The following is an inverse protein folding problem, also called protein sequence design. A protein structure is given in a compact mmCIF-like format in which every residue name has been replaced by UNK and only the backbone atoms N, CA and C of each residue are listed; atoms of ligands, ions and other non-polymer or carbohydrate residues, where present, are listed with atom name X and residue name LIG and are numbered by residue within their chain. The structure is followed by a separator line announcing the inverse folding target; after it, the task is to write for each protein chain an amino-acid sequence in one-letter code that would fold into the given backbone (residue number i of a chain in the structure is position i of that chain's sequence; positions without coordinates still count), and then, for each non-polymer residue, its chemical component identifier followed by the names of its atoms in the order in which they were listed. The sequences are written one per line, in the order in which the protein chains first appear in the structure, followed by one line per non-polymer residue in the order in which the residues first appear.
data_IF_371596153808
#
_entry.id   IF_371596153808
#
_cell.length_a   1.000
_cell.length_b   1.000
_cell.length_c   1.000
_cell.angle_alpha   90.00
_cell.angle_beta   90.00
_cell.angle_gamma   90.00
#
_symmetry.space_group_name_H-M   'P 1'
#
loop_
_entity.id
_entity.type
_entity.pdbx_description
1 polymer ?
#
# COMPACT_ATOMS: atom_id res chain seq x y z
N UNK A 1 19.04 -72.12 -0.95
CA UNK A 1 20.33 -71.86 -0.99
C UNK A 1 21.44 -70.90 -0.16
N UNK A 2 21.86 -71.30 0.99
CA UNK A 2 22.84 -71.29 1.55
C UNK A 2 24.32 -69.97 0.62
N UNK A 3 24.47 -69.11 1.61
CA UNK A 3 25.37 -69.45 2.97
C UNK A 3 26.20 -67.80 3.22
N UNK A 4 25.74 -67.02 4.27
CA UNK A 4 27.18 -67.32 5.39
C UNK A 4 28.30 -67.35 5.27
N UNK A 5 28.77 -65.92 5.81
CA UNK A 5 29.86 -65.38 7.07
C UNK A 5 30.31 -64.46 7.41
N UNK A 6 30.07 -63.81 8.45
CA UNK A 6 30.70 -63.89 9.39
C UNK A 6 32.22 -63.79 9.70
N UNK A 7 33.33 -62.98 10.51
CA UNK A 7 33.60 -62.25 11.31
C UNK A 7 34.11 -61.14 11.50
N UNK A 8 34.05 -60.58 12.11
CA UNK A 8 34.52 -60.04 13.82
C UNK A 8 35.98 -60.58 13.78
N UNK A 9 36.43 -59.48 15.05
CA UNK A 9 37.80 -59.54 15.75
C UNK A 9 38.02 -58.06 15.79
N UNK A 10 37.75 -57.22 16.57
CA UNK A 10 38.30 -57.04 18.11
C UNK A 10 39.48 -56.45 18.24
N UNK A 11 40.13 -55.29 19.21
CA UNK A 11 40.83 -54.56 19.90
C UNK A 11 42.40 -54.83 19.91
N UNK A 12 43.25 -53.94 20.14
CA UNK A 12 44.07 -53.64 21.25
C UNK A 12 44.74 -52.30 21.42
N UNK A 13 44.63 -51.95 22.48
CA UNK A 13 44.92 -50.66 23.54
C UNK A 13 46.66 -51.05 23.32
N UNK A 14 47.40 -50.14 23.84
CA UNK A 14 48.47 -49.78 24.54
C UNK A 14 49.25 -48.56 23.94
N UNK A 15 49.67 -47.50 24.73
CA UNK A 15 50.52 -47.02 25.88
C UNK A 15 51.53 -46.29 25.14
N UNK A 16 52.11 -45.13 25.33
CA UNK A 16 53.06 -44.27 25.99
C UNK A 16 54.71 -44.23 25.46
N UNK A 17 54.89 -43.03 25.29
CA UNK A 17 55.51 -42.20 26.46
C UNK A 17 55.89 -40.87 25.78
N UNK A 18 56.21 -39.74 26.45
CA UNK A 18 56.53 -38.82 26.85
C UNK A 18 58.17 -38.71 25.67
N UNK A 19 57.90 -37.28 25.29
CA UNK A 19 59.60 -36.65 25.45
C UNK A 19 59.30 -34.90 24.99
N UNK A 20 60.03 -34.23 26.35
CA UNK A 20 59.73 -33.09 26.36
C UNK A 20 60.30 -32.08 25.15
N UNK A 21 59.77 -30.82 24.39
CA UNK A 21 60.33 -29.94 23.76
C UNK A 21 59.86 -29.00 23.60
N UNK A 22 59.98 -27.80 24.47
CA UNK A 22 60.01 -26.26 24.23
C UNK A 22 58.89 -25.72 23.91
N UNK A 23 58.22 -24.54 24.22
CA UNK A 23 57.13 -23.72 23.99
C UNK A 23 58.03 -22.84 22.93
N UNK A 24 57.24 -22.63 21.82
CA UNK A 24 56.70 -21.25 20.92
C UNK A 24 55.67 -21.36 21.12
N UNK A 25 55.23 -20.38 21.59
CA UNK A 25 53.93 -19.33 21.61
C UNK A 25 53.61 -18.68 20.10
N UNK A 26 52.57 -19.31 19.25
CA UNK A 26 52.42 -18.94 18.30
C UNK A 26 50.97 -18.33 18.80
N UNK A 27 50.71 -16.93 18.98
CA UNK A 27 49.40 -16.67 19.39
C UNK A 27 48.89 -16.55 17.87
N UNK A 28 48.30 -17.64 17.28
CA UNK A 28 47.17 -17.76 15.95
C UNK A 28 45.95 -16.70 16.46
N UNK A 29 46.14 -15.31 15.49
CA UNK A 29 44.72 -14.87 15.43
C UNK A 29 44.07 -15.07 15.14
N UNK A 30 42.83 -15.75 15.29
CA UNK A 30 41.93 -16.28 14.47
C UNK A 30 41.21 -14.64 14.23
N UNK A 31 40.74 -14.62 13.03
CA UNK A 31 39.98 -13.58 12.58
C UNK A 31 38.82 -13.89 12.99
N UNK A 32 38.42 -12.86 13.87
CA UNK A 32 36.97 -12.65 14.19
C UNK A 32 36.32 -12.26 13.03
N UNK A 33 35.29 -13.36 12.95
CA UNK A 33 34.29 -13.30 11.99
C UNK A 33 33.58 -11.93 12.82
N UNK A 34 33.83 -10.40 11.95
CA UNK A 34 32.41 -9.43 12.40
C UNK A 34 31.56 -9.90 11.49
N UNK A 35 30.34 -10.41 12.48
CA UNK A 35 29.62 -10.55 12.28
C UNK A 35 28.77 -9.32 11.73
N UNK A 36 29.08 -8.41 10.73
CA UNK A 36 28.07 -7.52 10.65
C UNK A 36 26.84 -8.07 10.98
N UNK A 37 26.08 -7.03 12.25
CA UNK A 37 25.09 -6.49 12.45
C UNK A 37 24.10 -6.43 11.18
N UNK A 38 23.70 -6.94 10.30
CA UNK A 38 22.89 -6.20 8.97
C UNK A 38 21.23 -5.95 9.53
N UNK A 39 21.37 -6.13 11.01
CA UNK A 39 20.32 -5.50 11.55
C UNK A 39 19.81 -3.71 11.29
N UNK A 40 20.70 -2.83 10.52
CA UNK A 40 20.54 -1.44 10.71
C UNK A 40 19.70 -0.97 10.08
N UNK A 41 19.17 -1.60 8.56
CA UNK A 41 19.29 -1.19 7.31
C UNK A 41 17.30 -2.19 6.65
N UNK A 42 16.78 -2.50 7.64
CA UNK A 42 15.55 -2.98 6.99
C UNK A 42 14.68 -1.81 6.50
N UNK A 43 14.10 -1.62 5.20
CA UNK A 43 12.95 -0.88 4.55
C UNK A 43 12.21 -0.14 5.88
N UNK A 44 12.05 1.30 5.84
CA UNK A 44 11.09 1.63 7.00
C UNK A 44 9.58 0.87 6.39
N UNK A 45 8.87 0.26 6.93
CA UNK A 45 7.11 -0.08 6.97
C UNK A 45 6.43 1.20 6.86
N UNK A 46 5.54 1.41 5.67
CA UNK A 46 4.23 2.05 5.64
C UNK A 46 3.43 1.99 7.04
N UNK A 47 3.01 3.08 7.34
CA UNK A 47 1.84 3.12 8.40
C UNK A 47 0.22 2.31 8.05
N UNK A 48 -0.38 2.27 9.25
CA UNK A 48 -1.47 1.63 8.39
C UNK A 48 -2.90 2.97 8.56
N UNK A 49 -3.54 3.18 7.69
CA UNK A 49 -4.95 4.10 7.14
C UNK A 49 -6.00 3.24 6.70
N UNK A 50 -7.10 3.90 7.11
CA UNK A 50 -8.23 3.06 6.51
C UNK A 50 -8.78 3.64 5.98
N UNK A 51 -9.44 3.75 4.32
CA UNK A 51 -9.75 4.52 3.10
C UNK A 51 -11.67 4.54 3.70
N UNK A 52 -12.04 5.75 4.28
CA UNK A 52 -13.78 5.72 4.71
C UNK A 52 -14.48 4.85 3.49
N UNK A 53 -14.44 5.18 2.28
CA UNK A 53 -15.47 4.60 1.35
C UNK A 53 -15.65 3.38 1.69
N UNK A 54 -14.49 2.36 2.36
CA UNK A 54 -14.94 1.08 2.67
C UNK A 54 -16.42 0.81 3.65
N UNK A 55 -16.31 2.01 4.10
CA UNK A 55 -17.67 2.31 5.54
C UNK A 55 -18.48 2.90 5.27
N UNK A 56 -18.77 3.56 3.82
CA UNK A 56 -19.55 4.85 3.45
C UNK A 56 -21.07 4.61 4.06
N UNK A 57 -21.89 3.44 3.62
CA UNK A 57 -22.95 2.92 4.63
C UNK A 57 -22.68 2.92 5.54
N UNK A 58 -22.02 2.32 6.58
CA UNK A 58 -22.02 2.82 7.90
C UNK A 58 -22.19 4.53 8.44
N UNK A 59 -21.33 5.49 7.92
CA UNK A 59 -21.13 6.50 7.92
C UNK A 59 -22.62 6.87 7.78
N UNK A 60 -22.65 7.04 6.90
CA UNK A 60 -24.70 7.47 6.27
C UNK A 60 -25.91 6.98 7.66
N UNK A 61 -25.46 5.62 8.32
CA UNK A 61 -26.63 5.54 9.14
C UNK A 61 -26.18 5.77 10.57
N UNK A 62 -24.47 6.06 10.69
CA UNK A 62 -24.54 6.41 12.19
C UNK A 62 -22.36 7.14 11.88
N UNK A 63 -22.55 7.99 11.76
CA UNK A 63 -20.92 8.90 11.99
C UNK A 63 -20.49 8.03 13.21
N UNK A 64 -20.64 8.66 14.01
CA UNK A 64 -19.87 8.52 15.61
C UNK A 64 -19.46 7.13 15.44
N UNK A 65 -20.21 6.29 15.95
CA UNK A 65 -20.48 4.76 15.95
C UNK A 65 -19.55 3.77 14.85
N UNK A 66 -19.61 4.61 13.86
CA UNK A 66 -18.50 3.90 13.22
C UNK A 66 -17.24 4.30 12.88
N UNK A 67 -17.09 5.69 13.07
CA UNK A 67 -15.62 6.05 12.92
C UNK A 67 -15.25 5.53 14.80
N UNK A 68 -15.82 5.32 16.18
CA UNK A 68 -15.30 5.28 17.26
C UNK A 68 -14.85 3.50 17.07
N UNK A 69 -15.59 2.90 16.25
CA UNK A 69 -15.50 1.62 15.82
C UNK A 69 -13.91 1.43 15.08
N UNK A 70 -13.98 1.96 14.19
CA UNK A 70 -12.65 2.44 13.38
C UNK A 70 -11.18 2.62 14.49
N UNK A 71 -11.27 3.25 15.27
CA UNK A 71 -10.65 3.32 16.22
C UNK A 71 -10.03 2.35 17.31
N UNK A 72 -11.39 1.72 18.02
CA UNK A 72 -11.54 0.30 18.61
C UNK A 72 -11.08 -0.52 17.73
N UNK A 73 -10.47 -0.86 16.84
CA UNK A 73 -10.18 -1.80 16.02
C UNK A 73 -8.74 -1.70 15.89
N UNK A 74 -7.64 -0.04 15.95
CA UNK A 74 -6.30 -0.16 16.21
C UNK A 74 -5.87 1.53 15.08
N UNK A 75 -7.03 1.79 14.15
CA UNK A 75 -6.40 2.23 13.30
C UNK A 75 -6.15 3.59 13.96
N UNK A 76 -5.29 4.50 13.66
CA UNK A 76 -4.55 5.79 14.26
C UNK A 76 -5.25 7.28 13.09
N UNK A 77 -5.43 6.73 12.19
CA UNK A 77 -5.60 7.20 10.61
C UNK A 77 -6.61 6.79 9.87
N UNK A 78 -7.22 7.64 9.05
CA UNK A 78 -7.62 7.33 8.02
C UNK A 78 -7.35 7.99 6.47
N UNK A 79 -7.93 7.71 5.96
CA UNK A 79 -7.97 8.70 4.29
C UNK A 79 -9.17 9.04 3.96
N UNK A 80 -9.48 10.10 3.87
CA UNK A 80 -10.89 10.54 3.77
C UNK A 80 -12.03 10.66 2.21
N UNK A 81 -12.79 10.14 2.01
CA UNK A 81 -13.33 10.24 0.40
C UNK A 81 -14.72 11.02 0.12
N UNK A 82 -16.24 10.97 0.10
CA UNK A 82 -17.09 11.77 0.02
C UNK A 82 -17.73 11.52 1.55
N UNK A 83 -17.58 12.29 2.17
CA UNK A 83 -19.13 12.30 3.44
C UNK A 83 -20.81 12.34 2.48
N UNK A 84 -21.86 12.03 3.31
CA UNK A 84 -22.87 11.86 3.23
C UNK A 84 -23.27 13.96 3.00
N UNK A 85 -24.88 14.15 2.21
CA UNK A 85 -24.42 14.99 1.97
C UNK A 85 -24.92 16.31 3.16
N UNK A 86 -26.02 15.52 4.30
CA UNK A 86 -26.49 16.13 5.55
C UNK A 86 -24.87 16.54 6.53
N UNK A 87 -23.88 15.85 5.79
CA UNK A 87 -22.41 16.28 6.79
C UNK A 87 -21.30 17.30 6.15
N UNK A 88 -21.55 18.52 6.65
CA UNK A 88 -20.29 19.51 6.26
C UNK A 88 -18.92 18.84 6.38
N UNK A 89 -17.74 19.64 5.32
CA UNK A 89 -16.59 19.24 6.03
C UNK A 89 -16.06 18.78 7.24
N UNK A 90 -16.74 20.45 7.67
CA UNK A 90 -16.25 20.65 9.26
C UNK A 90 -16.98 20.13 10.42
N UNK A 91 -18.15 19.23 9.89
CA UNK A 91 -18.86 18.38 10.79
C UNK A 91 -17.57 17.53 10.84
N UNK A 92 -17.45 16.66 9.55
CA UNK A 92 -16.93 15.30 9.38
C UNK A 92 -15.08 15.36 10.08
N UNK A 93 -15.03 16.66 10.17
CA UNK A 93 -13.66 17.67 11.02
C UNK A 93 -13.61 16.77 12.36
N UNK A 94 -14.82 18.15 12.87
CA UNK A 94 -15.34 17.43 14.32
C UNK A 94 -15.30 15.86 14.87
N UNK A 95 -16.17 15.20 14.03
CA UNK A 95 -16.23 13.65 13.94
C UNK A 95 -14.63 12.62 14.17
N UNK A 96 -14.44 13.29 13.38
CA UNK A 96 -12.77 12.56 13.25
C UNK A 96 -11.91 12.98 14.00
N UNK A 97 -11.91 14.19 14.80
CA UNK A 97 -11.34 14.65 15.80
C UNK A 97 -11.40 14.23 17.51
N UNK A 98 -12.98 14.13 17.58
CA UNK A 98 -14.00 13.07 18.52
C UNK A 98 -13.46 11.90 18.69
N UNK A 99 -12.91 10.99 17.39
CA UNK A 99 -13.16 9.74 17.44
C UNK A 99 -11.09 9.29 17.65
N UNK A 100 -10.67 10.18 17.61
CA UNK A 100 -8.90 9.95 17.69
C UNK A 100 -8.53 10.30 16.61
N UNK A 101 -9.31 10.13 16.03
CA UNK A 101 -8.70 9.93 13.64
C UNK A 101 -7.68 11.00 13.43
N UNK A 102 -7.12 10.80 13.23
CA UNK A 102 -5.90 11.82 12.01
C UNK A 102 -6.38 11.51 10.62
N UNK A 103 -6.20 12.43 9.91
CA UNK A 103 -6.38 12.21 8.10
C UNK A 103 -4.70 11.94 7.33
N UNK A 104 -4.38 10.69 6.97
CA UNK A 104 -3.13 10.16 6.20
C UNK A 104 -3.55 11.41 5.07
N UNK A 105 -4.37 10.84 4.19
CA UNK A 105 -4.96 11.64 2.63
C UNK A 105 -6.04 11.74 2.82
N UNK A 106 -6.78 12.85 1.63
CA UNK A 106 -7.91 13.13 1.26
C UNK A 106 -8.27 13.01 -0.14
N UNK A 107 -9.24 11.98 -0.14
CA UNK A 107 -9.47 12.05 -1.58
C UNK A 107 -10.58 13.28 -2.07
N UNK A 108 -10.12 13.74 -3.51
CA UNK A 108 -10.69 14.87 -3.78
C UNK A 108 -11.46 15.05 -5.08
N UNK A 109 -12.37 15.92 -5.19
CA UNK A 109 -12.30 16.43 -6.98
C UNK A 109 -10.90 17.10 -7.59
N UNK A 110 -11.08 16.85 -8.83
CA UNK A 110 -9.87 17.60 -9.32
C UNK A 110 -9.93 19.57 -9.01
N UNK A 111 -9.25 19.70 -8.24
CA UNK A 111 -8.93 21.06 -7.93
C UNK A 111 -8.65 22.03 -8.99
N UNK A 112 -9.52 22.26 -10.03
CA UNK A 112 -9.76 23.31 -11.05
C UNK A 112 -10.69 23.68 -11.06
N UNK A 113 -11.02 25.10 -11.61
CA UNK A 113 -12.09 26.09 -11.68
C UNK A 113 -12.37 26.92 -10.32
N UNK A 114 -13.89 26.24 -10.01
CA UNK A 114 -14.80 26.27 -8.61
C UNK A 114 -14.18 25.33 -7.57
N UNK A 115 -13.79 24.15 -8.19
CA UNK A 115 -13.90 23.09 -7.19
C UNK A 115 -11.82 23.25 -6.20
N UNK A 116 -11.30 24.30 -6.47
CA UNK A 116 -10.10 24.98 -5.73
C UNK A 116 -10.29 24.94 -4.28
N UNK A 117 -11.78 25.61 -4.01
CA UNK A 117 -11.80 26.13 -2.55
C UNK A 117 -12.31 25.15 -1.99
N UNK A 118 -13.34 23.75 -2.48
CA UNK A 118 -13.30 22.89 -1.62
C UNK A 118 -12.09 22.41 -1.29
N UNK A 119 -11.53 22.45 -2.54
CA UNK A 119 -9.70 21.26 -2.08
C UNK A 119 -9.49 22.21 -0.49
N UNK A 120 -9.18 23.47 -0.58
CA UNK A 120 -8.47 24.15 0.65
C UNK A 120 -9.00 24.13 1.98
N UNK A 121 -10.41 23.83 1.81
CA UNK A 121 -11.40 23.70 3.39
C UNK A 121 -11.02 21.89 3.26
N UNK A 122 -11.29 21.49 2.65
CA UNK A 122 -10.70 20.02 3.38
C UNK A 122 -9.08 20.01 3.87
N UNK A 123 -8.48 19.89 2.98
CA UNK A 123 -6.92 20.43 3.77
C UNK A 123 -6.97 20.63 5.26
N UNK A 124 -7.22 22.18 5.15
CA UNK A 124 -7.68 22.97 6.28
C UNK A 124 -8.47 22.72 7.43
N UNK A 125 -9.62 21.48 7.36
CA UNK A 125 -10.67 21.00 7.80
C UNK A 125 -9.76 19.41 8.96
N UNK A 126 -8.94 18.94 7.95
CA UNK A 126 -8.31 17.62 7.85
C UNK A 126 -7.03 17.84 8.47
N UNK A 127 -6.51 19.16 8.79
CA UNK A 127 -5.19 19.24 8.70
C UNK A 127 -4.18 18.36 7.74
N UNK A 128 -4.38 17.86 6.83
CA UNK A 128 -3.83 17.17 5.52
C UNK A 128 -3.28 17.91 4.55
N UNK A 129 -2.01 17.04 4.18
CA UNK A 129 -1.31 17.87 3.02
C UNK A 129 -1.53 17.31 1.62
N UNK A 130 -1.87 15.89 1.65
CA UNK A 130 -2.17 15.03 0.46
C UNK A 130 -3.35 15.11 -0.26
N UNK A 131 -3.71 15.96 -1.04
CA UNK A 131 -4.73 15.87 -1.66
C UNK A 131 -4.49 14.48 -2.95
N UNK A 132 -5.33 13.93 -3.61
CA UNK A 132 -5.78 13.28 -4.27
C UNK A 132 -6.95 12.85 -5.10
N UNK A 133 -6.59 13.48 -6.43
CA UNK A 133 -7.87 12.87 -8.00
C UNK A 133 -8.22 11.68 -7.66
N UNK A 134 -9.17 10.89 -7.37
CA UNK A 134 -9.70 10.01 -6.79
C UNK A 134 -9.93 8.91 -8.36
N UNK A 135 -9.75 9.93 -9.26
CA UNK A 135 -9.65 9.14 -11.02
C UNK A 135 -10.82 8.46 -10.94
N UNK A 136 -12.24 8.84 -10.74
CA UNK A 136 -13.40 8.08 -10.76
C UNK A 136 -14.73 9.34 -11.44
N UNK A 137 -15.41 9.07 -12.36
CA UNK A 137 -15.41 7.57 -13.63
C UNK A 137 -13.84 7.58 -14.17
N UNK A 138 -14.27 6.46 -15.36
CA UNK A 138 -13.14 6.58 -15.78
C UNK A 138 -13.64 7.80 -17.13
N UNK A 139 -11.97 8.89 -17.39
CA UNK A 139 -12.25 9.44 -18.31
C UNK A 139 -11.92 8.64 -19.60
N UNK A 140 -12.82 9.24 -20.64
CA UNK A 140 -12.81 8.34 -22.03
C UNK A 140 -11.54 9.59 -22.67
N UNK A 141 -10.89 10.72 -22.56
CA UNK A 141 -9.77 10.90 -22.72
C UNK A 141 -8.46 10.24 -22.73
N UNK A 142 -8.64 8.86 -21.61
CA UNK A 142 -8.11 7.90 -22.01
C UNK A 142 -7.73 6.73 -23.53
N UNK A 143 -8.29 6.98 -24.32
CA UNK A 143 -9.04 6.52 -25.13
C UNK A 143 -7.81 7.02 -26.40
N UNK A 144 -7.07 7.63 -26.12
CA UNK A 144 -6.40 8.74 -26.80
C UNK A 144 -4.92 9.11 -26.46
N UNK A 145 -3.68 9.36 -26.87
CA UNK A 145 -2.35 9.82 -26.67
C UNK A 145 -2.65 11.85 -26.63
N UNK A 146 -3.48 12.14 -27.49
CA UNK A 146 -3.92 13.12 -27.76
C UNK A 146 -4.83 13.63 -25.91
N UNK A 147 -5.76 12.54 -25.76
CA UNK A 147 -6.73 13.38 -24.63
C UNK A 147 -5.71 13.08 -23.39
N UNK A 148 -4.78 11.39 -23.36
CA UNK A 148 -4.02 11.77 -22.77
C UNK A 148 -3.40 13.10 -21.96
N UNK A 149 -2.29 13.23 -22.74
CA UNK A 149 -1.80 14.38 -22.72
C UNK A 149 -2.67 15.69 -22.31
N UNK A 150 -3.75 16.17 -22.88
CA UNK A 150 -4.52 17.25 -21.95
C UNK A 150 -5.27 16.60 -20.63
N UNK A 151 -5.60 15.47 -20.02
CA UNK A 151 -5.52 15.22 -18.95
C UNK A 151 -3.88 15.51 -17.91
N UNK A 152 -2.64 15.43 -18.68
CA UNK A 152 -1.50 15.58 -18.34
C UNK A 152 -1.53 16.98 -17.58
N UNK A 153 -1.63 17.53 -18.59
CA UNK A 153 -2.23 19.54 -18.22
C UNK A 153 -2.75 19.76 -17.71
N UNK A 154 -4.12 18.92 -17.27
CA UNK A 154 -5.11 19.52 -16.22
C UNK A 154 -4.29 18.88 -14.95
N UNK A 155 -4.17 17.91 -14.81
CA UNK A 155 -3.06 17.46 -13.51
C UNK A 155 -2.17 18.38 -13.13
N UNK A 156 -1.43 18.54 -14.23
CA UNK A 156 -0.41 19.53 -14.20
C UNK A 156 -0.30 21.16 -13.46
N UNK A 157 -1.79 21.66 -13.91
CA UNK A 157 -2.48 22.48 -13.05
C UNK A 157 -2.90 22.35 -11.63
N UNK A 158 -3.41 21.54 -11.79
CA UNK A 158 -3.96 20.25 -10.11
C UNK A 158 -2.61 20.72 -9.78
N UNK A 159 -2.08 20.26 -9.90
CA UNK A 159 -0.55 20.33 -8.51
C UNK A 159 0.05 21.20 -8.64
N UNK A 160 -0.02 22.47 -9.57
CA UNK A 160 1.13 23.99 -9.35
C UNK A 160 -0.36 24.58 -8.23
N UNK A 161 -1.57 24.24 -8.49
CA UNK A 161 -2.02 25.22 -7.74
C UNK A 161 -2.42 24.66 -6.22
N UNK A 162 -2.23 23.27 -5.91
CA UNK A 162 -1.67 22.58 -4.58
C UNK A 162 -0.71 23.35 -4.21
N UNK A 163 0.41 23.09 -4.58
CA UNK A 163 1.75 24.05 -4.31
C UNK A 163 2.15 25.07 -3.83
N UNK A 164 0.66 26.10 -4.50
CA UNK A 164 1.11 27.34 -4.17
C UNK A 164 0.28 27.66 -2.64
N UNK A 165 -0.17 26.41 -2.47
CA UNK A 165 -1.31 26.53 -1.08
C UNK A 165 -0.60 25.45 -0.14
N UNK A 166 0.82 24.97 0.21
CA UNK A 166 1.71 24.35 0.47
C UNK A 166 1.26 22.67 0.85
N UNK A 167 0.15 21.98 -0.26
CA UNK A 167 0.14 21.23 -0.58
C UNK A 167 0.25 20.16 -1.59
N UNK A 168 0.40 19.02 -1.49
CA UNK A 168 1.05 17.99 -2.18
C UNK A 168 -0.17 17.50 -2.82
N UNK A 169 -0.12 17.10 -4.72
CA UNK A 169 -0.84 16.50 -5.09
C UNK A 169 -0.92 14.84 -5.88
N UNK A 170 -1.83 14.23 -6.00
CA UNK A 170 -1.26 12.76 -6.12
C UNK A 170 -2.59 12.38 -7.00
N UNK A 171 -2.65 11.40 -8.13
CA UNK A 171 -3.54 10.45 -8.79
C UNK A 171 -3.41 8.86 -8.22
N UNK A 172 -5.13 8.67 -8.05
CA UNK A 172 -5.22 7.48 -7.53
C UNK A 172 -5.75 6.93 -9.28
N UNK A 173 -5.31 5.16 -8.94
CA UNK A 173 -5.75 4.50 -9.99
C UNK A 173 -6.86 3.71 -9.94
N UNK A 174 -7.65 2.93 -11.29
CA UNK A 174 -8.27 1.65 -11.34
C UNK A 174 -7.94 1.28 -12.12
N UNK A 175 -7.88 -0.11 -12.47
CA UNK A 175 -8.20 -0.65 -13.65
C UNK A 175 -7.99 -0.28 -15.15
N UNK A 176 -8.47 0.96 -15.72
CA UNK A 176 -8.50 1.33 -16.93
C UNK A 176 -6.59 2.04 -16.95
N UNK A 177 -6.18 2.63 -16.05
CA UNK A 177 -5.45 2.84 -16.95
C UNK A 177 -3.88 2.15 -17.13
N UNK A 178 -4.17 0.99 -16.47
CA UNK A 178 -3.10 -0.40 -16.42
C UNK A 178 -3.71 -0.75 -18.22
N UNK A 179 -4.89 -0.99 -18.33
CA UNK A 179 -5.67 -2.25 -19.07
C UNK A 179 -5.54 -0.87 -20.65
N UNK A 180 -5.91 0.15 -20.64
CA UNK A 180 -6.09 1.07 -22.19
C UNK A 180 -4.86 1.22 -22.33
N UNK A 181 -4.22 1.00 -23.43
CA UNK A 181 -3.23 2.03 -24.20
C UNK A 181 -3.41 2.96 -25.46
N UNK A 182 -2.65 3.67 -25.60
CA UNK A 182 -3.03 4.76 -25.83
C UNK A 182 -1.36 4.91 -26.71
N UNK A 183 -1.10 5.03 -28.02
CA UNK A 183 0.21 4.59 -29.55
C UNK A 183 1.05 3.84 -28.65
N UNK A 184 0.61 2.22 -28.62
CA UNK A 184 1.59 1.26 -27.81
C UNK A 184 1.92 1.05 -26.81
N UNK A 185 1.39 2.27 -25.39
CA UNK A 185 1.86 2.15 -24.54
C UNK A 185 0.69 2.23 -23.42
N UNK A 186 0.49 1.84 -22.29
CA UNK A 186 -0.14 1.86 -21.35
C UNK A 186 -0.34 3.21 -20.73
N UNK A 187 -1.80 3.61 -20.37
CA UNK A 187 -1.74 5.20 -20.09
C UNK A 187 -0.98 5.71 -18.45
N UNK A 188 -0.79 4.36 -17.59
CA UNK A 188 -0.08 5.08 -16.85
C UNK A 188 1.46 4.77 -16.77
N UNK A 189 1.59 4.44 -17.74
CA UNK A 189 3.28 4.32 -18.40
C UNK A 189 3.41 6.04 -18.93
N UNK A 190 2.43 6.33 -20.03
CA UNK A 190 2.24 7.87 -20.07
C UNK A 190 2.01 8.67 -19.29
N UNK A 191 1.17 8.85 -18.48
CA UNK A 191 1.12 9.56 -16.99
C UNK A 191 2.49 9.89 -16.19
N UNK A 192 3.28 8.74 -15.65
CA UNK A 192 4.28 8.45 -15.26
C UNK A 192 5.45 9.04 -15.53
N UNK A 193 5.86 9.22 -16.84
CA UNK A 193 6.66 9.98 -17.94
C UNK A 193 6.00 11.52 -18.40
N UNK A 194 4.73 11.65 -18.24
CA UNK A 194 4.42 13.26 -18.61
C UNK A 194 3.99 13.90 -17.77
N UNK A 195 3.31 13.54 -16.38
CA UNK A 195 3.28 14.61 -15.63
C UNK A 195 4.54 15.39 -14.62
N UNK A 196 4.13 16.24 -13.99
CA UNK A 196 5.11 16.68 -13.04
C UNK A 196 5.99 15.58 -12.01
N UNK A 197 7.42 15.79 -12.08
CA UNK A 197 7.39 14.64 -11.58
C UNK A 197 7.46 14.83 -9.43
N UNK A 198 6.96 15.63 -9.17
CA UNK A 198 6.34 16.05 -7.53
C UNK A 198 5.13 15.30 -7.51
N UNK A 199 3.98 15.13 -8.53
CA UNK A 199 2.62 14.63 -8.56
C UNK A 199 3.50 13.08 -8.11
N UNK A 200 2.08 12.71 -6.80
CA UNK A 200 3.28 11.39 -6.59
C UNK A 200 1.77 10.22 -6.91
N UNK A 201 1.95 8.85 -7.01
CA UNK A 201 0.88 8.57 -7.01
C UNK A 201 0.44 7.23 -5.84
N UNK A 202 -0.90 7.03 -5.61
CA UNK A 202 -1.72 6.45 -4.95
C UNK A 202 -2.08 4.97 -5.29
N UNK A 203 -1.10 4.00 -5.48
CA UNK A 203 -1.30 2.59 -6.47
C UNK A 203 -2.25 2.00 -5.62
N UNK A 204 -3.15 1.70 -6.37
CA UNK A 204 -4.46 0.59 -6.01
C UNK A 204 -3.68 -0.58 -6.60
N UNK A 205 -3.19 -1.59 -5.60
CA UNK A 205 -2.54 -2.84 -5.90
C UNK A 205 -3.49 -3.83 -6.64
N UNK A 206 -5.16 -3.64 -6.04
CA UNK A 206 -5.83 -4.91 -6.31
C UNK A 206 -6.22 -4.40 -7.64
N UNK A 207 -6.72 -3.18 -8.32
CA UNK A 207 -6.74 -2.57 -9.62
C UNK A 207 -5.95 -3.25 -10.44
N UNK A 208 -4.48 -2.81 -9.98
CA UNK A 208 -3.32 -3.36 -11.05
C UNK A 208 -3.36 -4.96 -11.52
N UNK A 209 -3.71 -5.52 -10.35
CA UNK A 209 -3.72 -7.08 -10.78
C UNK A 209 -4.78 -7.43 -10.98
N UNK A 210 -6.19 -6.70 -11.13
CA UNK A 210 -7.61 -6.85 -12.41
C UNK A 210 -6.93 -6.55 -13.24
N UNK A 211 -5.70 -5.70 -13.86
CA UNK A 211 -6.00 -5.16 -14.97
C UNK A 211 -5.00 -6.06 -15.86
N UNK A 212 -4.06 -7.20 -15.20
CA UNK A 212 -3.15 -7.98 -15.45
C UNK A 212 -2.01 -7.49 -15.16
N UNK A 213 -1.56 -6.79 -14.56
CA UNK A 213 0.01 -6.73 -14.36
C UNK A 213 0.44 -7.19 -12.63
N UNK A 214 1.51 -7.25 -12.59
CA UNK A 214 1.99 -7.43 -11.29
C UNK A 214 2.28 -6.54 -10.20
N UNK A 215 1.48 -6.52 -9.17
CA UNK A 215 1.42 -5.22 -8.24
C UNK A 215 2.65 -4.95 -8.02
N UNK A 216 3.72 -5.76 -7.67
CA UNK A 216 4.89 -5.74 -6.73
C UNK A 216 6.08 -4.97 -8.12
N UNK A 217 5.92 -5.04 -9.31
CA UNK A 217 7.06 -4.73 -10.33
C UNK A 217 5.98 -3.37 -10.44
N UNK A 218 4.57 -3.10 -10.58
CA UNK A 218 4.51 -2.01 -10.51
C UNK A 218 4.87 -0.87 -9.71
N UNK A 219 4.23 -1.14 -8.32
CA UNK A 219 5.07 -0.26 -6.55
C UNK A 219 6.43 0.05 -6.95
N UNK A 220 7.81 -1.02 -7.24
CA UNK A 220 8.96 -1.08 -7.81
C UNK A 220 8.85 0.30 -9.05
N UNK A 221 8.79 0.13 -10.25
CA UNK A 221 8.19 1.18 -11.35
C UNK A 221 8.60 2.56 -10.72
N UNK A 222 6.83 2.61 -10.31
CA UNK A 222 6.85 4.10 -9.32
C UNK A 222 7.51 4.40 -8.46
N UNK A 223 8.29 3.54 -7.72
CA UNK A 223 9.30 3.54 -6.27
C UNK A 223 9.17 5.07 -5.69
N UNK A 224 9.92 5.53 -5.17
CA UNK A 224 9.60 7.07 -4.45
C UNK A 224 8.06 7.98 -5.19
N UNK A 225 7.31 7.73 -6.20
CA UNK A 225 6.41 8.52 -6.75
C UNK A 225 5.41 7.41 -5.74
N UNK A 226 5.16 6.51 -5.48
CA UNK A 226 4.06 6.14 -4.72
C UNK A 226 4.46 5.78 -2.91
N UNK A 227 3.92 7.00 -2.51
CA UNK A 227 4.30 7.04 -0.81
C UNK A 227 3.34 6.14 -0.32
N UNK A 228 1.67 6.16 -1.18
CA UNK A 228 0.38 5.77 -0.64
C UNK A 228 0.29 4.31 -1.45
N UNK A 229 -0.13 3.68 -0.42
CA UNK A 229 -1.03 1.88 -1.88
C UNK A 229 -2.05 1.60 -1.36
N UNK A 230 -3.24 2.03 -1.68
CA UNK A 230 -4.36 1.01 -1.62
C UNK A 230 -3.92 -0.58 -1.60
N UNK A 231 -4.28 -1.47 0.04
CA UNK A 231 -4.58 -2.44 -0.02
C UNK A 231 -5.69 -3.32 0.25
N UNK A 232 -6.09 -3.37 -0.99
CA UNK A 232 -7.35 -4.41 -1.23
C UNK A 232 -6.65 -6.07 -1.69
N UNK A 233 -8.15 -6.95 -1.04
CA UNK A 233 -7.77 -8.10 -1.47
C UNK A 233 -9.16 -9.11 -1.80
N UNK A 234 -8.69 -9.69 -2.71
CA UNK A 234 -10.24 -10.86 -3.34
C UNK A 234 -9.65 -11.45 -4.33
N UNK A 235 -10.38 -11.76 -5.03
CA UNK A 235 -10.25 -12.74 -6.42
C UNK A 235 -9.85 -11.83 -6.91
N UNK A 236 -9.30 -10.72 -7.60
CA UNK A 236 -8.50 -9.44 -8.54
C UNK A 236 -8.72 -10.74 -9.46
N UNK A 237 -9.51 -10.70 -10.39
CA UNK A 237 -9.69 -10.86 -11.34
C UNK A 237 -10.11 -10.66 -12.71
N UNK A 238 -9.71 -9.78 -14.15
CA UNK A 238 -10.69 -9.43 -15.05
C UNK A 238 -11.77 -10.18 -15.44
N UNK A 239 -12.95 -9.96 -15.72
CA UNK A 239 -14.25 -10.43 -16.27
C UNK A 239 -14.84 -9.23 -17.18
N UNK A 240 -15.10 -9.72 -18.48
CA UNK A 240 -15.87 -8.91 -19.27
C UNK A 240 -17.43 -8.19 -18.75
N UNK A 241 -17.52 -8.92 -17.76
CA UNK A 241 -19.11 -8.69 -16.61
C UNK A 241 -19.24 -7.79 -15.63
N UNK A 242 -17.53 -7.85 -15.07
CA UNK A 242 -17.84 -6.44 -13.97
C UNK A 242 -17.69 -5.14 -14.50
N UNK A 243 -18.56 -4.28 -14.57
CA UNK A 243 -18.74 -2.83 -14.28
C UNK A 243 -17.70 -2.41 -13.56
N UNK A 244 -17.16 -1.20 -13.58
CA UNK A 244 -15.91 -1.00 -12.74
C UNK A 244 -16.47 -0.29 -11.75
N UNK A 245 -17.75 -0.04 -11.23
CA UNK A 245 -18.78 0.25 -10.26
C UNK A 245 -19.30 -0.65 -9.10
N UNK A 246 -18.98 -1.99 -9.87
CA UNK A 246 -19.56 -3.41 -9.01
C UNK A 246 -18.38 -4.40 -9.27
N UNK A 247 -17.22 -4.23 -8.45
CA UNK A 247 -16.31 -5.20 -8.47
C UNK A 247 -16.70 -6.55 -7.95
N UNK A 248 -16.27 -7.86 -8.08
CA UNK A 248 -16.35 -8.95 -7.33
C UNK A 248 -16.19 -8.66 -5.64
N UNK A 249 -17.02 -9.35 -5.16
CA UNK A 249 -16.64 -8.68 -3.64
C UNK A 249 -15.35 -9.09 -3.10
N UNK A 250 -14.78 -8.51 -2.51
CA UNK A 250 -13.31 -8.23 -1.57
C UNK A 250 -13.59 -9.16 -0.35
N UNK A 251 -12.44 -9.16 0.19
CA UNK A 251 -12.04 -9.87 1.30
C UNK A 251 -11.24 -9.31 1.98
N UNK A 252 -11.05 -9.62 3.84
CA UNK A 252 -9.99 -9.36 4.45
C UNK A 252 -8.55 -9.18 3.67
N UNK A 253 -7.77 -8.47 3.84
CA UNK A 253 -6.10 -8.61 3.48
C UNK A 253 -5.74 -9.75 3.71
N UNK A 254 -5.12 -10.38 3.18
CA UNK A 254 -4.47 -12.01 3.66
C UNK A 254 -5.09 -12.76 3.13
N UNK A 255 -6.26 -12.52 2.79
CA UNK A 255 -7.21 -13.94 2.56
C UNK A 255 -7.73 -14.03 1.05
N UNK A 256 -7.27 -13.12 -0.01
CA UNK A 256 -7.59 -13.34 -0.92
C UNK A 256 -6.44 -13.75 -1.68
N UNK A 257 -6.32 -13.29 -3.46
CA UNK A 257 -5.25 -13.90 -3.91
C UNK A 257 -3.67 -12.43 -4.41
N UNK A 258 -3.57 -11.57 -3.46
CA UNK A 258 -2.57 -10.56 -3.69
C UNK A 258 -1.34 -11.01 -2.81
N UNK A 259 -0.20 -10.58 -3.51
CA UNK A 259 1.27 -11.16 -2.64
C UNK A 259 1.61 -9.88 -2.00
N UNK A 260 1.32 -9.62 -0.64
CA UNK A 260 1.71 -8.10 0.19
C UNK A 260 3.00 -8.70 0.40
N UNK A 261 3.43 -9.63 1.06
CA UNK A 261 5.14 -9.63 0.89
C UNK A 261 6.32 -9.11 0.10
N UNK A 262 5.54 -9.88 -1.04
CA UNK A 262 6.43 -9.06 -2.50
C UNK A 262 5.89 -7.48 -2.15
N UNK A 263 4.76 -7.18 -2.65
CA UNK A 263 4.64 -5.61 -2.44
C UNK A 263 5.42 -5.22 -1.80
N UNK A 264 4.69 -5.12 -0.36
CA UNK A 264 6.03 -4.52 0.50
C UNK A 264 7.63 -4.52 0.33
N UNK A 265 8.10 -5.06 0.08
CA UNK A 265 9.32 -5.56 -0.16
C UNK A 265 9.73 -4.52 -1.75
N UNK A 266 8.74 -4.47 -2.32
CA UNK A 266 9.12 -3.52 -3.53
C UNK A 266 9.18 -1.95 -3.35
N UNK A 267 7.98 -2.26 -2.67
CA UNK A 267 8.41 -0.66 -2.44
C UNK A 267 9.34 -0.18 -1.77
N UNK A 268 10.36 -0.74 -0.69
CA UNK A 268 11.80 -0.90 -0.72
C UNK A 268 11.89 0.56 0.33
N UNK A 269 10.67 0.67 1.13
CA UNK A 269 10.45 1.95 2.24
C UNK A 269 9.94 3.28 1.71
N UNK A 270 9.56 2.99 0.00
CA UNK A 270 9.37 4.52 -0.52
C UNK A 270 8.08 4.82 0.38
N UNK A 271 7.07 3.70 0.73
CA UNK A 271 5.85 4.08 1.22
C UNK A 271 5.18 4.13 2.19
N UNK A 272 4.54 5.71 2.57
CA UNK A 272 4.29 6.06 3.81
C UNK A 272 3.32 5.53 4.96
N UNK A 273 1.85 5.20 3.54
CA UNK A 273 0.86 4.51 3.78
C UNK A 273 0.01 3.36 3.38
N UNK A 274 0.24 2.21 4.17
CA UNK A 274 -0.77 1.24 3.94
C UNK A 274 -2.01 1.78 3.28
N UNK A 275 -2.93 2.09 3.05
CA UNK A 275 -4.21 2.47 3.38
C UNK A 275 -5.41 0.89 2.80
N UNK A 276 -5.79 0.47 3.79
CA UNK A 276 -7.06 -0.38 4.01
C UNK A 276 -8.45 0.08 2.75
N UNK A 277 -8.29 -0.29 1.86
CA UNK A 277 -9.99 -0.43 1.37
C UNK A 277 -10.66 -1.40 0.82
N UNK A 278 -11.61 -1.43 0.83
CA UNK A 278 -12.65 -2.62 0.35
C UNK A 278 -13.94 -1.80 -0.37
N UNK A 279 -13.89 -2.01 -1.75
CA UNK A 279 -15.39 -1.18 -2.47
C UNK A 279 -16.92 -1.76 -2.47
N UNK A 280 -16.69 -3.29 -2.28
CA UNK A 280 -17.42 -4.14 -1.70
C UNK A 280 -17.04 -4.83 -0.84
N UNK A 281 -17.55 -5.48 0.14
CA UNK A 281 -17.15 -6.40 0.98
C UNK A 281 -17.83 -7.23 1.06
N UNK A 282 -17.61 -8.86 1.32
CA UNK A 282 -18.18 -10.14 0.82
C UNK A 282 -18.64 -11.21 2.54
N UNK A 283 -18.33 -9.96 3.67
CA UNK A 283 -18.59 -10.37 4.94
C UNK A 283 -18.74 -8.90 5.82
N UNK A 284 -19.51 -9.14 7.27
CA UNK A 284 -19.45 -8.00 7.56
C UNK A 284 -17.85 -6.80 7.41
N UNK A 285 -18.26 -6.00 8.12
CA UNK A 285 -16.67 -5.04 7.43
C UNK A 285 -16.33 -4.59 8.21
N UNK A 286 -17.36 -4.57 9.65
CA UNK A 286 -15.58 -4.25 10.74
C UNK A 286 -15.30 -5.35 11.04
N UNK A 287 -15.49 -6.70 11.03
CA UNK A 287 -14.87 -7.59 10.74
C UNK A 287 -13.56 -7.88 9.90
N UNK A 288 -13.95 -7.63 8.31
CA UNK A 288 -12.51 -7.72 7.52
C UNK A 288 -11.73 -6.36 7.56
N UNK A 289 -12.09 -5.57 7.87
CA UNK A 289 -11.06 -4.11 8.47
C UNK A 289 -10.42 -4.65 9.42
N UNK A 290 -10.78 -5.26 10.17
CA UNK A 290 -10.26 -5.83 11.72
C UNK A 290 -9.00 -6.63 11.26
N UNK A 291 -9.69 -7.96 10.48
CA UNK A 291 -8.56 -9.04 10.06
C UNK A 291 -7.47 -8.26 9.49
N UNK A 292 -7.80 -7.46 8.32
CA UNK A 292 -6.81 -6.40 7.70
C UNK A 292 -5.77 -5.75 8.66
N UNK A 293 -6.31 -5.57 9.74
CA UNK A 293 -5.26 -4.64 10.27
C UNK A 293 -4.55 -5.60 11.02
N UNK A 294 -5.38 -6.98 11.47
CA UNK A 294 -4.17 -8.08 12.47
C UNK A 294 -3.34 -8.55 11.41
N UNK A 295 -3.35 -8.58 9.96
CA UNK A 295 -3.07 -9.43 9.25
C UNK A 295 -1.57 -8.77 9.28
N UNK A 296 -2.22 -7.44 8.89
CA UNK A 296 -0.42 -6.07 8.02
C UNK A 296 0.52 -6.15 9.45
N UNK A 297 -0.59 -6.18 10.83
CA UNK A 297 0.99 -5.83 11.78
C UNK A 297 1.41 -7.36 12.49
N UNK A 298 0.56 -8.72 12.34
CA UNK A 298 0.85 -9.93 12.88
C UNK A 298 2.08 -10.06 11.75
N UNK A 299 2.26 -9.75 10.52
CA UNK A 299 3.20 -10.16 9.52
C UNK A 299 4.23 -9.20 9.44
N UNK A 300 4.64 -7.93 9.89
CA UNK A 300 5.23 -6.84 9.91
C UNK A 300 5.32 -6.67 8.76
N UNK A 301 4.16 -6.25 7.68
CA UNK A 301 3.79 -6.00 6.84
C UNK A 301 3.67 -4.09 6.90
N UNK A 302 3.21 -3.81 8.08
CA UNK A 302 3.03 -2.30 7.96
C UNK A 302 3.17 -1.81 9.68
N UNK A 303 3.20 -0.43 9.84
CA UNK A 303 3.28 -0.48 11.20
C UNK A 303 1.88 0.05 11.70
N UNK A 304 1.72 -0.32 12.71
CA UNK A 304 0.15 0.47 13.53
C UNK A 304 -0.05 1.66 13.90
#
# INVERSE_FOLDING_TARGET
MLNKNKYCGQIARRKFLQNTGLFALGTTLLPSRIFSDDSHNAPALGKIALQLYTVREQIKNNVTDTLQKIAAIGFESVETAFWPDNISVKQAGKYLKDAGLTVSSAHVELPVGEKKNAMLEIAETFNCKKMIWHGWPEDKRYSSLDGTKELVNIYNEANHFAKSNGLQFGLHNHWWEYRNKVDGRFVYEVLLESVEPDIFFEIDTYWVKVAGHDPAEIVAKFGKRAPLLHIKDGPARWTNSLPSDKPEPMVAVGKGTQNFPAIVKAANGNTEWMVVEMDVVATDVFTAIRDSYNYLTRNNLAKA
#
